data_IF_461237144765
#
_entry.id   IF_461237144765
#
_cell.length_a   1.000
_cell.length_b   1.000
_cell.length_c   1.000
_cell.angle_alpha   90.00
_cell.angle_beta   90.00
_cell.angle_gamma   90.00
#
_symmetry.space_group_name_H-M   'P 1'
#
loop_
_entity.id
_entity.type
_entity.pdbx_description
1 polymer ?
#
# COMPACT_ATOMS: atom_id res chain seq x y z
N UNK A 1 0.01 27.61 -12.30
CA UNK A 1 -0.47 26.78 -11.52
C UNK A 1 -0.72 25.81 -12.06
N UNK A 2 -0.79 24.59 -12.09
CA UNK A 2 -0.71 22.93 -12.63
C UNK A 2 -2.43 22.30 -12.59
N UNK A 3 -2.74 22.54 -13.42
CA UNK A 3 -4.39 22.07 -13.61
C UNK A 3 -4.41 20.40 -14.25
N UNK A 4 -4.90 19.78 -13.29
CA UNK A 4 -4.73 17.77 -13.51
C UNK A 4 -6.19 17.71 -14.40
N UNK A 5 -6.99 18.63 -14.09
CA UNK A 5 -8.59 18.38 -14.99
C UNK A 5 -9.41 19.10 -14.70
N UNK A 6 -10.11 19.87 -15.68
CA UNK A 6 -11.45 20.92 -15.30
C UNK A 6 -12.50 20.73 -16.48
N UNK A 7 -13.11 20.57 -15.45
CA UNK A 7 -14.86 20.51 -16.75
C UNK A 7 -15.64 21.43 -15.76
N UNK A 8 -16.99 21.54 -16.54
CA UNK A 8 -18.41 22.74 -16.02
C UNK A 8 -18.50 22.10 -14.68
N UNK A 9 -17.91 21.79 -13.49
CA UNK A 9 -18.11 21.61 -12.23
C UNK A 9 -17.33 21.73 -11.50
N UNK A 10 -15.93 21.03 -12.20
CA UNK A 10 -14.84 21.05 -10.89
C UNK A 10 -13.76 21.48 -11.46
N UNK A 11 -12.59 21.86 -11.19
CA UNK A 11 -11.08 21.62 -10.86
C UNK A 11 -10.56 21.22 -10.31
N UNK A 12 -9.65 20.30 -10.48
CA UNK A 12 -8.87 19.69 -10.16
C UNK A 12 -7.54 20.25 -10.53
N UNK A 13 -6.54 20.43 -9.07
CA UNK A 13 -5.35 21.38 -9.96
C UNK A 13 -4.18 20.75 -8.87
N UNK A 14 -2.94 20.85 -8.99
CA UNK A 14 -1.56 20.82 -7.88
C UNK A 14 -1.36 21.95 -7.17
N UNK A 15 -1.75 22.15 -5.99
CA UNK A 15 -1.86 22.91 -4.84
C UNK A 15 0.28 23.33 -4.99
N UNK A 16 0.47 24.30 -4.49
CA UNK A 16 2.15 24.64 -4.86
C UNK A 16 2.69 24.95 -3.60
N UNK A 17 3.66 24.36 -2.50
CA UNK A 17 4.01 24.43 -1.11
C UNK A 17 3.86 25.56 -0.42
N UNK A 18 4.24 26.24 0.27
CA UNK A 18 4.18 27.38 0.69
C UNK A 18 2.79 28.97 0.65
N UNK A 19 2.00 28.13 -0.02
CA UNK A 19 0.51 29.12 -0.75
C UNK A 19 -0.32 28.77 -0.03
N UNK A 20 -0.87 29.55 0.95
CA UNK A 20 -2.16 29.42 1.79
C UNK A 20 -3.39 29.11 0.15
N UNK A 21 -4.33 28.29 1.39
CA UNK A 21 -6.01 27.89 0.35
C UNK A 21 -6.63 29.19 -0.30
N UNK A 22 -6.41 29.81 1.50
CA UNK A 22 -7.76 30.75 0.99
C UNK A 22 -7.00 32.12 2.08
N UNK A 23 -7.28 32.92 1.55
CA UNK A 23 -6.67 34.32 2.14
C UNK A 23 -6.65 34.37 3.65
N UNK A 24 -5.57 34.64 4.42
CA UNK A 24 -5.41 34.70 5.86
C UNK A 24 -4.87 36.21 6.37
N UNK A 25 -4.61 36.43 7.63
CA UNK A 25 -4.02 37.75 8.26
C UNK A 25 -2.75 38.10 7.24
N UNK A 26 -2.67 36.87 6.94
CA UNK A 26 -0.64 37.57 5.97
C UNK A 26 -0.84 38.34 4.57
N UNK A 27 -2.30 38.46 4.69
CA UNK A 27 -2.32 39.58 3.12
C UNK A 27 -1.68 38.97 1.56
N UNK A 28 -0.92 37.58 1.98
CA UNK A 28 -0.27 36.87 0.69
C UNK A 28 -1.82 36.40 -0.41
N UNK A 29 -0.94 36.20 -1.37
CA UNK A 29 -1.83 35.73 -2.37
C UNK A 29 -2.27 34.23 -2.32
N UNK A 30 -3.28 34.25 -2.53
CA UNK A 30 -4.18 32.79 -1.97
C UNK A 30 -4.91 31.78 -3.37
N UNK A 31 -4.77 30.09 -2.91
CA UNK A 31 -4.92 29.80 -4.03
C UNK A 31 -6.51 29.89 -4.60
N UNK A 32 -7.41 29.77 -3.81
CA UNK A 32 -8.88 29.99 -3.77
C UNK A 32 -8.92 31.26 -5.19
N UNK A 33 -8.12 33.05 -4.42
CA UNK A 33 -8.02 33.71 -5.77
C UNK A 33 -7.52 33.35 -7.04
N UNK A 34 -6.48 32.77 -6.88
CA UNK A 34 -5.71 32.75 -7.93
C UNK A 34 -7.10 32.01 -8.91
N UNK A 35 -7.53 30.98 -8.58
CA UNK A 35 -8.53 29.65 -9.07
C UNK A 35 -9.40 30.69 -9.38
N UNK A 36 -10.15 31.75 -9.36
CA UNK A 36 -11.54 32.31 -9.37
C UNK A 36 -10.73 33.40 -10.69
N UNK A 37 -9.54 34.26 -10.31
CA UNK A 37 -8.77 35.12 -11.58
C UNK A 37 -8.39 34.11 -12.99
N UNK A 38 -7.54 32.79 -12.61
CA UNK A 38 -8.35 31.96 -13.79
C UNK A 38 -9.52 31.43 -14.85
N UNK A 39 -10.37 30.97 -13.80
CA UNK A 39 -11.49 31.20 -14.43
C UNK A 39 -12.12 32.14 -14.74
N UNK A 40 -12.24 33.34 -14.12
CA UNK A 40 -12.62 34.65 -14.94
C UNK A 40 -11.87 35.13 -16.09
N UNK A 41 -10.45 35.19 -16.29
CA UNK A 41 -10.35 34.95 -17.74
C UNK A 41 -9.90 34.40 -18.33
N UNK A 42 -10.26 32.82 -18.50
CA UNK A 42 -10.37 31.66 -19.40
C UNK A 42 -12.05 31.69 -20.46
N UNK A 43 -12.75 31.79 -19.71
CA UNK A 43 -14.05 32.14 -20.09
C UNK A 43 -14.65 33.14 -19.70
N UNK A 44 -14.18 34.38 -19.70
CA UNK A 44 -14.35 35.65 -20.05
C UNK A 44 -15.40 36.21 -19.04
N UNK A 45 -15.90 35.41 -18.05
CA UNK A 45 -16.93 35.61 -17.10
C UNK A 45 -17.34 36.99 -16.16
N UNK A 46 -18.38 37.67 -17.23
CA UNK A 46 -18.62 39.24 -15.81
C UNK A 46 -18.83 38.78 -14.60
N UNK A 47 -18.35 40.11 -13.85
CA UNK A 47 -18.52 40.14 -12.78
C UNK A 47 -17.66 38.97 -11.61
N UNK A 48 -17.97 38.86 -10.68
CA UNK A 48 -17.93 37.63 -9.42
C UNK A 48 -17.59 36.61 -9.91
N UNK A 49 -16.62 35.47 -9.98
CA UNK A 49 -16.40 34.31 -10.11
C UNK A 49 -16.74 33.23 -8.73
N UNK A 50 -17.64 32.26 -9.00
CA UNK A 50 -17.95 31.44 -7.93
C UNK A 50 -16.78 30.62 -7.74
N UNK A 51 -16.30 30.02 -6.85
CA UNK A 51 -15.31 28.81 -7.05
C UNK A 51 -15.33 28.19 -5.18
N UNK A 52 -15.80 27.37 -5.14
CA UNK A 52 -16.45 26.17 -3.67
C UNK A 52 -15.26 25.56 -3.23
N UNK A 53 -14.96 26.21 -2.03
CA UNK A 53 -13.91 25.07 -1.44
C UNK A 53 -14.28 24.49 -0.56
N UNK A 54 -14.25 23.28 -0.84
CA UNK A 54 -14.76 21.73 0.00
C UNK A 54 -13.49 21.07 0.81
N UNK A 55 -12.17 21.36 0.63
CA UNK A 55 -11.17 20.66 1.51
C UNK A 55 -9.63 21.91 1.37
N UNK A 56 -8.85 21.75 2.75
CA UNK A 56 -7.99 22.36 2.26
C UNK A 56 -6.56 21.73 3.11
N UNK A 57 -5.64 22.13 2.32
CA UNK A 57 -4.14 21.57 2.64
C UNK A 57 -3.14 22.92 3.36
N UNK A 58 -2.33 22.40 4.70
CA UNK A 58 -1.67 23.39 5.22
C UNK A 58 -0.57 23.84 3.97
N UNK A 59 -0.90 25.59 4.83
CA UNK A 59 0.23 26.21 3.89
C UNK A 59 1.45 25.52 3.21
N UNK A 60 2.21 25.11 4.33
CA UNK A 60 3.73 24.88 3.66
C UNK A 60 3.41 23.51 2.78
N UNK A 61 2.10 22.62 2.59
CA UNK A 61 1.83 21.48 2.06
C UNK A 61 1.39 21.53 0.79
N UNK A 62 2.05 20.82 -0.26
CA UNK A 62 1.77 20.59 -1.70
C UNK A 62 1.21 19.64 -1.96
N UNK A 63 0.32 19.57 -3.03
CA UNK A 63 -0.50 18.10 -3.32
C UNK A 63 -2.01 18.77 -4.28
N UNK A 64 -2.53 18.07 -4.35
CA UNK A 64 -3.33 17.66 -5.31
C UNK A 64 -4.77 18.48 -4.57
N UNK A 65 -5.63 18.85 -5.28
CA UNK A 65 -6.84 19.38 -4.78
C UNK A 65 -7.83 19.84 -5.59
N UNK A 66 -9.00 20.02 -5.13
CA UNK A 66 -10.54 19.99 -6.02
C UNK A 66 -10.66 20.91 -5.65
N UNK A 67 -11.54 22.15 -6.18
CA UNK A 67 -12.25 23.30 -5.80
C UNK A 67 -13.79 22.95 -7.02
N UNK A 68 -14.74 23.49 -6.70
CA UNK A 68 -15.87 23.26 -6.66
C UNK A 68 -16.45 24.53 -8.12
N UNK A 69 -16.74 24.15 -9.21
CA UNK A 69 -16.87 25.37 -9.76
C UNK A 69 -18.27 26.38 -10.37
N UNK A 70 -19.11 25.51 -9.57
CA UNK A 70 -20.60 25.65 -9.22
C UNK A 70 -20.61 25.75 -7.62
N UNK A 71 -21.95 26.38 -7.10
CA UNK A 71 -22.58 25.84 -6.18
C UNK A 71 -23.19 24.44 -5.46
N UNK A 72 -23.74 24.44 -6.89
CA UNK A 72 -24.42 22.57 -7.05
C UNK A 72 -23.21 21.76 -6.82
N UNK A 73 -22.02 21.92 -7.32
CA UNK A 73 -20.82 21.12 -7.37
C UNK A 73 -20.51 21.22 -6.29
N UNK A 74 -20.43 21.92 -5.63
CA UNK A 74 -20.07 22.58 -4.44
C UNK A 74 -20.89 21.99 -3.07
N UNK A 75 -21.96 21.81 -3.06
CA UNK A 75 -23.05 21.24 -1.91
C UNK A 75 -22.67 19.54 -1.98
N UNK A 76 -22.28 19.47 -3.71
CA UNK A 76 -22.12 17.29 -3.80
C UNK A 76 -20.75 17.16 -2.91
N UNK A 77 -20.02 17.84 -3.59
CA UNK A 77 -18.76 17.59 -2.99
C UNK A 77 -18.89 17.56 -1.81
N UNK A 78 -19.22 18.51 -0.71
CA UNK A 78 -18.86 18.80 0.36
C UNK A 78 -18.87 17.55 1.67
N UNK A 79 -19.87 17.04 1.42
CA UNK A 79 -20.36 15.83 1.68
C UNK A 79 -19.19 14.31 1.78
N UNK A 80 -18.78 14.38 0.77
CA UNK A 80 -17.42 13.66 0.19
C UNK A 80 -16.35 13.06 1.15
N UNK A 81 -16.37 15.17 1.44
CA UNK A 81 -14.71 15.08 2.31
C UNK A 81 -14.74 15.40 3.72
N UNK A 82 -16.45 15.22 4.05
CA UNK A 82 -16.70 15.20 5.91
C UNK A 82 -16.00 14.61 6.39
N UNK A 83 -16.09 14.09 7.83
CA UNK A 83 -15.61 13.21 8.71
C UNK A 83 -16.81 12.89 8.57
N UNK A 84 -17.63 12.00 8.24
CA UNK A 84 -18.87 10.99 8.85
C UNK A 84 -19.24 9.69 8.23
N UNK A 85 -19.59 9.05 8.15
CA UNK A 85 -20.25 7.82 7.65
C UNK A 85 -20.82 8.36 6.06
N UNK A 86 -20.60 7.67 4.82
CA UNK A 86 -20.88 7.82 3.69
C UNK A 86 -20.13 9.17 2.80
N UNK A 87 -18.92 9.48 3.49
CA UNK A 87 -17.75 10.00 2.99
C UNK A 87 -17.30 9.28 2.14
N UNK A 88 -17.02 9.23 0.56
CA UNK A 88 -16.06 7.93 0.00
C UNK A 88 -14.52 9.39 -0.48
N UNK A 89 -14.75 10.19 -0.55
CA UNK A 89 -13.08 10.73 -0.69
C UNK A 89 -12.46 10.20 -0.48
N UNK A 90 -11.43 9.90 -0.80
CA UNK A 90 -10.00 9.00 -0.01
C UNK A 90 -8.91 10.12 -0.61
N UNK A 91 -8.16 10.65 0.55
CA UNK A 91 -6.86 11.22 0.77
C UNK A 91 -5.76 10.69 1.09
N UNK A 92 -4.82 10.48 0.14
CA UNK A 92 -4.02 10.13 0.19
C UNK A 92 -2.81 11.20 0.64
N UNK A 93 -1.75 10.51 1.35
CA UNK A 93 -0.18 11.65 1.53
C UNK A 93 1.25 10.61 1.38
N UNK A 94 2.03 11.80 1.18
CA UNK A 94 3.37 11.56 1.09
C UNK A 94 4.26 11.74 2.23
N UNK A 95 4.45 11.16 3.02
CA UNK A 95 5.55 11.85 4.35
C UNK A 95 6.89 10.91 3.94
N UNK A 96 8.13 12.08 3.87
CA UNK A 96 9.53 11.72 4.34
C UNK A 96 9.98 11.99 5.44
N UNK A 97 9.88 11.02 6.62
CA UNK A 97 9.90 11.00 7.94
C UNK A 97 11.66 10.71 8.77
N UNK A 98 11.58 11.13 9.35
CA UNK A 98 12.94 11.06 10.50
C UNK A 98 13.03 10.18 11.71
N UNK A 99 13.67 9.07 12.53
CA UNK A 99 13.49 8.90 13.23
C UNK A 99 12.79 7.17 13.26
N UNK A 100 12.24 6.53 14.26
CA UNK A 100 12.00 4.73 13.67
C UNK A 100 10.85 5.08 12.72
N UNK A 101 11.42 4.16 11.74
CA UNK A 101 10.28 3.58 10.52
C UNK A 101 8.94 2.99 11.01
N UNK A 102 7.82 3.67 10.51
CA UNK A 102 6.61 2.67 11.00
C UNK A 102 6.40 1.51 10.39
N UNK A 103 5.87 0.28 10.91
CA UNK A 103 5.42 -0.85 10.60
C UNK A 103 5.35 -0.82 8.71
N UNK A 104 5.92 -1.30 8.38
CA UNK A 104 5.84 -1.78 6.74
C UNK A 104 4.20 -2.15 6.13
N UNK A 105 3.15 -2.70 7.22
CA UNK A 105 1.91 -2.73 7.10
C UNK A 105 0.99 -1.52 7.52
N UNK A 106 -0.41 -1.83 7.07
CA UNK A 106 -0.92 -0.41 7.01
C UNK A 106 -0.97 -0.67 8.46
N UNK A 107 -0.71 0.60 9.61
CA UNK A 107 -1.47 1.05 11.23
C UNK A 107 -2.16 2.24 11.24
N UNK A 108 -3.50 2.08 11.96
CA UNK A 108 -4.32 2.88 12.13
C UNK A 108 -3.33 3.48 13.17
N UNK A 109 -3.60 4.80 13.18
CA UNK A 109 -2.75 5.87 14.18
C UNK A 109 -4.24 6.44 14.54
N UNK A 110 -4.85 6.68 16.07
CA UNK A 110 -6.00 7.26 16.57
C UNK A 110 -5.08 8.29 17.93
N UNK A 111 -5.67 9.13 17.69
CA UNK A 111 -5.15 10.17 18.60
C UNK A 111 -6.50 11.30 18.99
N UNK A 112 -6.85 11.97 20.11
CA UNK A 112 -7.34 12.86 20.51
C UNK A 112 -6.62 14.25 20.36
N UNK A 113 -7.19 15.13 19.33
CA UNK A 113 -6.31 16.66 18.76
C UNK A 113 -7.03 17.38 19.53
N UNK A 114 -6.26 18.16 20.17
CA UNK A 114 -6.94 19.71 20.47
C UNK A 114 -5.74 20.94 19.99
N UNK A 115 -6.99 21.62 19.23
CA UNK A 115 -5.84 22.83 18.71
C UNK A 115 -5.71 23.84 19.48
N UNK A 116 -4.63 24.88 19.62
CA UNK A 116 -4.30 25.82 20.53
C UNK A 116 -4.33 26.60 19.36
N UNK A 117 -5.13 28.16 19.29
CA UNK A 117 -5.14 29.23 19.11
C UNK A 117 -3.87 30.02 18.83
N UNK A 118 -3.65 30.23 19.86
CA UNK A 118 -2.38 31.25 20.10
C UNK A 118 -1.10 30.77 19.84
N UNK A 119 -0.79 29.61 20.00
CA UNK A 119 0.20 28.66 19.43
C UNK A 119 -0.11 28.32 17.37
N UNK A 120 -1.48 28.86 17.26
CA UNK A 120 -1.16 27.88 15.77
C UNK A 120 -0.83 26.36 15.66
N UNK A 121 -1.24 25.96 16.83
CA UNK A 121 -0.34 24.40 16.73
C UNK A 121 -1.87 23.29 17.39
N UNK A 122 -1.59 22.23 16.97
CA UNK A 122 -2.02 20.78 17.54
C UNK A 122 -1.40 20.28 18.24
N UNK A 123 -1.91 19.56 19.32
CA UNK A 123 -1.35 18.70 20.48
C UNK A 123 -2.43 17.34 20.30
N UNK A 124 -1.62 16.47 20.66
CA UNK A 124 -2.12 15.02 21.39
C UNK A 124 -2.75 15.14 22.41
N UNK A 125 -3.67 15.09 22.84
CA UNK A 125 -3.89 15.06 24.47
C UNK A 125 -4.80 13.87 24.24
N UNK A 126 -5.04 13.74 26.43
CA UNK A 126 -5.97 12.31 26.59
C UNK A 126 -7.53 12.38 26.31
N UNK A 127 -8.03 11.16 26.00
CA UNK A 127 -9.40 11.27 25.20
C UNK A 127 -10.27 11.71 26.25
N UNK A 128 -11.79 12.61 26.08
CA UNK A 128 -12.30 13.23 27.21
C UNK A 128 -11.85 14.87 27.70
N UNK A 129 -10.47 14.80 27.08
CA UNK A 129 -10.48 16.27 26.82
C UNK A 129 -11.10 17.56 26.57
N UNK A 130 -12.13 18.16 27.29
CA UNK A 130 -12.86 19.06 26.62
C UNK A 130 -11.87 19.89 25.13
N UNK A 131 -12.81 19.89 24.29
CA UNK A 131 -13.05 20.90 22.76
C UNK A 131 -11.90 20.00 22.18
N UNK A 132 -11.48 18.61 22.53
CA UNK A 132 -10.50 17.90 21.74
C UNK A 132 -11.41 17.12 20.58
N UNK A 133 -10.51 16.52 19.63
CA UNK A 133 -11.58 15.53 18.54
C UNK A 133 -10.65 14.96 18.19
N UNK A 134 -11.39 13.78 17.42
CA UNK A 134 -11.19 12.37 17.30
C UNK A 134 -10.11 12.62 16.32
N UNK A 135 -8.95 11.97 15.68
CA UNK A 135 -8.32 12.06 14.64
C UNK A 135 -7.93 10.73 14.10
N UNK A 136 -7.93 10.29 13.12
CA UNK A 136 -7.66 9.01 12.29
C UNK A 136 -7.30 9.12 11.38
N UNK A 137 -6.01 8.03 11.18
CA UNK A 137 -5.47 8.23 10.21
C UNK A 137 -5.00 6.27 9.98
N UNK A 138 -4.42 5.86 8.52
CA UNK A 138 -4.18 4.94 8.36
C UNK A 138 -2.78 5.35 8.05
N UNK A 139 -1.25 4.74 8.20
CA UNK A 139 0.17 4.64 7.71
C UNK A 139 1.01 3.80 7.65
N UNK A 140 1.64 3.63 6.77
CA UNK A 140 2.55 2.37 6.82
C UNK A 140 4.54 3.03 5.89
N UNK A 141 5.81 2.99 6.40
CA UNK A 141 7.07 2.91 5.73
C UNK A 141 6.63 1.84 4.35
N UNK A 142 7.25 2.49 3.40
CA UNK A 142 7.24 2.32 2.05
C UNK A 142 8.66 1.94 1.66
N UNK A 143 9.09 2.68 2.05
CA UNK A 143 10.56 2.80 1.84
C UNK A 143 11.58 2.93 3.30
N UNK A 144 12.93 2.66 3.31
CA UNK A 144 14.01 3.29 4.28
C UNK A 144 15.11 3.32 3.80
N UNK A 145 15.86 4.72 3.54
CA UNK A 145 16.67 5.32 3.00
C UNK A 145 17.78 6.21 3.65
N UNK A 146 18.76 5.77 4.21
CA UNK A 146 19.67 6.93 4.46
C UNK A 146 19.30 7.89 6.40
N UNK A 147 18.81 6.62 6.92
CA UNK A 147 18.05 7.03 7.86
C UNK A 147 17.05 7.71 8.11
N UNK A 148 16.36 8.26 6.69
CA UNK A 148 14.60 8.49 6.23
C UNK A 148 14.05 7.21 6.33
N UNK A 149 12.82 7.68 6.27
CA UNK A 149 11.62 6.78 5.51
C UNK A 149 10.62 7.72 4.80
N UNK A 150 10.58 6.67 3.86
CA UNK A 150 8.91 7.16 3.05
C UNK A 150 7.34 6.34 3.49
N UNK A 151 6.80 7.70 4.03
CA UNK A 151 5.42 6.35 4.62
C UNK A 151 3.82 7.15 3.83
N UNK A 152 3.18 6.15 3.16
CA UNK A 152 1.87 6.60 2.69
C UNK A 152 1.18 6.20 3.86
N UNK A 153 0.29 7.84 3.80
CA UNK A 153 -0.74 8.27 4.45
C UNK A 153 -2.16 8.07 4.25
N UNK A 154 -3.12 7.33 4.58
CA UNK A 154 -4.30 7.40 4.29
C UNK A 154 -4.95 8.19 4.85
N UNK A 155 -5.76 9.56 4.66
CA UNK A 155 -6.36 10.17 5.98
C UNK A 155 -7.43 10.04 6.36
N UNK A 156 -8.11 9.59 7.22
CA UNK A 156 -9.85 9.41 7.33
C UNK A 156 -10.36 10.38 7.79
N UNK A 157 -9.96 11.23 8.61
CA UNK A 157 -10.34 12.16 9.53
C UNK A 157 -9.55 13.38 8.77
N UNK A 158 -10.01 15.10 9.11
CA UNK A 158 -9.70 16.31 8.36
C UNK A 158 -9.10 17.09 9.30
N UNK A 159 -8.93 17.06 10.11
CA UNK A 159 -8.25 17.79 11.67
C UNK A 159 -6.97 18.63 11.31
N UNK A 160 -6.88 19.75 12.20
CA UNK A 160 -5.70 20.87 11.71
C UNK A 160 -4.36 20.16 12.10
N UNK A 161 -3.63 20.50 11.26
CA UNK A 161 -2.14 19.41 11.19
C UNK A 161 -2.09 18.36 11.38
N UNK A 162 -2.90 17.40 11.24
CA UNK A 162 -3.15 15.97 12.22
C UNK A 162 -2.04 15.30 11.80
N UNK A 163 -1.75 15.05 10.37
CA UNK A 163 -0.55 13.79 9.92
C UNK A 163 0.64 14.45 10.56
N UNK A 164 0.54 15.46 10.92
CA UNK A 164 2.12 16.28 11.28
C UNK A 164 2.12 15.94 12.46
N UNK A 165 1.10 16.42 13.63
CA UNK A 165 1.23 16.17 14.95
C UNK A 165 1.53 14.32 15.17
N UNK A 166 0.44 13.51 14.53
CA UNK A 166 0.16 12.56 14.54
C UNK A 166 1.85 11.30 13.92
N UNK A 167 2.33 11.78 13.20
CA UNK A 167 3.50 10.98 12.80
C UNK A 167 4.22 11.52 13.81
N UNK A 168 4.65 12.82 14.59
CA UNK A 168 5.45 13.68 15.37
C UNK A 168 5.51 12.94 17.08
N UNK A 169 3.60 12.30 17.02
CA UNK A 169 3.60 11.73 18.58
C UNK A 169 4.28 10.19 18.12
N UNK A 170 4.29 9.61 17.17
CA UNK A 170 4.60 8.45 16.64
C UNK A 170 5.82 7.94 17.00
N UNK A 171 6.75 9.33 17.04
CA UNK A 171 8.27 8.81 16.91
C UNK A 171 8.90 9.12 15.75
N UNK A 172 7.99 9.69 14.87
CA UNK A 172 8.46 9.53 13.22
C UNK A 172 7.93 11.26 12.55
N UNK A 173 8.72 12.02 13.40
CA UNK A 173 8.63 13.31 13.03
C UNK A 173 8.52 13.78 10.99
N UNK A 174 7.96 14.47 10.76
CA UNK A 174 8.39 14.26 9.29
C UNK A 174 9.47 15.89 9.15
N UNK A 175 10.33 15.11 7.99
CA UNK A 175 11.35 16.43 7.59
C UNK A 175 10.90 17.35 7.10
N UNK A 176 11.75 18.16 7.57
CA UNK A 176 11.26 19.91 7.52
C UNK A 176 10.27 20.72 8.01
N UNK A 177 9.35 19.90 9.09
CA UNK A 177 8.89 20.41 9.96
C UNK A 177 9.02 20.60 10.98
N UNK A 178 9.35 22.37 11.09
CA UNK A 178 9.30 23.23 11.75
C UNK A 178 8.79 23.17 12.72
N UNK A 179 7.50 23.17 13.23
CA UNK A 179 6.52 23.28 14.18
C UNK A 179 6.80 21.60 15.08
N UNK A 180 6.72 20.36 14.02
CA UNK A 180 6.59 19.60 15.34
C UNK A 180 7.67 18.27 14.72
N UNK A 181 9.10 18.59 14.28
CA UNK A 181 10.19 17.78 14.23
C UNK A 181 11.10 19.04 14.94
N UNK A 182 11.68 18.65 16.19
CA UNK A 182 12.76 19.35 16.97
C UNK A 182 14.13 19.44 16.36
N UNK A 183 14.06 18.65 15.34
CA UNK A 183 15.25 18.10 14.31
C UNK A 183 15.50 19.52 12.88
N UNK A 184 14.44 19.67 12.54
CA UNK A 184 14.06 20.52 11.43
C UNK A 184 14.77 21.75 11.60
N UNK A 185 15.69 21.96 10.21
CA UNK A 185 16.43 23.45 10.15
C UNK A 185 15.63 24.11 9.71
N UNK A 186 15.55 25.57 10.06
CA UNK A 186 15.20 26.87 9.32
C UNK A 186 15.28 26.63 8.29
N UNK A 187 13.64 26.82 7.80
CA UNK A 187 13.92 27.36 6.09
C UNK A 187 13.86 26.14 5.20
N UNK A 188 13.98 24.79 5.77
CA UNK A 188 13.60 23.52 5.10
C UNK A 188 11.98 23.18 5.10
N UNK A 189 11.90 22.75 3.80
CA UNK A 189 10.44 22.75 3.36
C UNK A 189 9.76 21.31 3.82
N UNK A 190 8.69 21.48 4.30
CA UNK A 190 8.20 20.38 4.79
C UNK A 190 8.15 19.11 3.64
N UNK A 191 8.35 17.76 4.35
CA UNK A 191 8.40 16.91 2.95
C UNK A 191 7.19 16.11 3.39
N UNK A 192 5.63 16.74 3.61
CA UNK A 192 4.51 16.40 3.16
C UNK A 192 3.93 16.88 1.76
N UNK A 193 3.19 15.82 1.74
CA UNK A 193 2.37 16.37 0.15
C UNK A 193 1.49 15.29 -0.26
N UNK A 194 0.02 15.86 -0.86
CA UNK A 194 -1.05 14.96 -0.93
C UNK A 194 -0.86 14.90 -2.53
N UNK A 195 -0.23 12.99 -2.46
CA UNK A 195 -0.36 13.02 -3.56
C UNK A 195 -0.82 12.22 -4.54
N UNK A 196 -2.34 12.01 -4.14
CA UNK A 196 -3.22 11.03 -4.52
C UNK A 196 -4.59 11.71 -4.00
N UNK A 197 -6.04 12.19 -4.88
CA UNK A 197 -7.06 12.33 -4.34
C UNK A 197 -8.09 11.41 -5.53
N UNK A 198 -9.28 10.93 -4.48
CA UNK A 198 -9.96 10.44 -5.22
C UNK A 198 -11.07 10.35 -4.70
N UNK A 199 -12.39 11.16 -5.29
CA UNK A 199 -13.72 11.34 -4.83
C UNK A 199 -14.72 10.86 -5.86
N UNK A 200 -16.01 11.05 -5.98
CA UNK A 200 -16.95 10.82 -7.07
C UNK A 200 -17.64 12.03 -7.56
N UNK A 201 -17.13 12.28 -8.94
CA UNK A 201 -17.23 13.24 -9.64
C UNK A 201 -19.38 14.16 -9.23
N UNK A 202 -19.41 14.88 -8.94
CA UNK A 202 -20.64 15.51 -8.40
C UNK A 202 -21.69 15.84 -9.27
N UNK A 203 -21.37 15.53 -10.78
CA UNK A 203 -22.41 15.27 -11.88
C UNK A 203 -23.05 13.49 -12.35
N UNK A 204 -21.31 13.22 -12.54
CA UNK A 204 -21.53 12.26 -12.94
C UNK A 204 -21.74 11.13 -12.37
N UNK A 205 -21.45 10.95 -11.22
CA UNK A 205 -21.15 9.90 -9.98
C UNK A 205 -20.28 8.55 -10.62
N UNK A 206 -19.31 9.25 -11.60
CA UNK A 206 -18.45 8.46 -11.84
C UNK A 206 -17.05 8.97 -10.80
N UNK A 207 -16.06 7.35 -10.33
CA UNK A 207 -14.94 7.91 -8.92
C UNK A 207 -13.85 8.02 -10.24
N UNK A 208 -13.59 9.16 -10.13
CA UNK A 208 -12.42 9.60 -10.53
C UNK A 208 -11.16 9.65 -9.79
N UNK A 209 -9.77 9.82 -9.73
CA UNK A 209 -8.49 9.54 -9.00
C UNK A 209 -7.38 10.54 -9.55
N UNK A 210 -6.91 11.62 -9.29
CA UNK A 210 -5.82 12.50 -9.24
C UNK A 210 -4.76 12.04 -8.16
N UNK A 211 -3.14 11.94 -9.56
CA UNK A 211 -1.91 12.01 -8.92
C UNK A 211 -1.19 12.99 -9.12
N UNK A 212 -0.46 13.62 -8.23
CA UNK A 212 1.02 14.32 -8.38
C UNK A 212 2.52 13.80 -7.28
N UNK A 213 3.44 14.35 -7.84
CA UNK A 213 4.54 14.12 -7.29
C UNK A 213 5.24 15.20 -6.56
N UNK A 214 5.62 15.51 -5.71
CA UNK A 214 6.57 16.08 -4.85
C UNK A 214 7.84 15.65 -5.88
N UNK A 215 8.95 17.34 -5.80
CA UNK A 215 10.11 17.23 -6.53
C UNK A 215 11.46 17.75 -5.63
N UNK A 216 12.27 17.44 -5.74
CA UNK A 216 13.32 17.89 -4.83
C UNK A 216 13.59 17.74 -3.56
N UNK A 217 14.66 17.86 -2.98
CA UNK A 217 15.27 17.82 -1.14
C UNK A 217 15.01 16.50 -1.01
N UNK A 218 14.01 16.45 -0.07
CA UNK A 218 13.94 15.00 0.94
C UNK A 218 13.61 13.82 -0.04
N UNK A 219 12.69 14.38 -1.39
CA UNK A 219 12.29 13.32 -1.97
C UNK A 219 12.94 12.30 -3.11
N UNK A 220 14.06 12.71 -3.20
CA UNK A 220 14.88 12.60 -4.48
C UNK A 220 15.45 11.43 -4.23
N UNK A 221 15.27 11.05 -2.94
CA UNK A 221 16.25 9.37 -2.48
C UNK A 221 15.02 8.60 -3.02
N UNK A 222 14.08 9.40 -2.98
CA UNK A 222 12.64 8.16 -3.24
C UNK A 222 11.83 8.01 -4.26
N UNK A 223 12.33 8.75 -5.38
CA UNK A 223 11.78 9.00 -6.84
C UNK A 223 11.16 8.12 -7.57
N UNK A 224 11.25 6.89 -7.22
CA UNK A 224 11.02 5.67 -8.06
C UNK A 224 9.56 5.10 -6.70
N UNK A 225 10.30 4.59 -5.87
CA UNK A 225 9.39 4.84 -4.97
C UNK A 225 7.51 5.87 -4.67
N UNK A 226 7.89 7.02 -4.71
CA UNK A 226 6.96 7.71 -5.16
C UNK A 226 6.15 7.45 -6.31
N UNK A 227 6.84 7.38 -7.64
CA UNK A 227 5.92 6.93 -8.77
C UNK A 227 5.10 5.54 -8.46
N UNK A 228 5.65 4.52 -8.18
CA UNK A 228 4.86 3.40 -7.53
C UNK A 228 4.16 3.30 -7.39
N UNK A 229 3.97 4.47 -5.49
CA UNK A 229 3.04 4.70 -5.00
C UNK A 229 1.87 5.02 -5.55
N UNK A 230 2.24 6.49 -6.54
CA UNK A 230 1.45 6.83 -7.45
C UNK A 230 0.17 6.13 -8.26
N UNK A 231 0.81 4.86 -8.62
CA UNK A 231 0.39 3.78 -9.37
C UNK A 231 0.03 2.87 -8.39
N UNK A 232 -0.41 2.73 -7.30
CA UNK A 232 -0.78 1.97 -6.49
C UNK A 232 0.01 0.73 -6.02
N UNK A 233 0.99 0.50 -6.45
CA UNK A 233 2.29 -0.32 -5.94
C UNK A 233 2.72 -0.17 -4.81
N UNK A 234 2.87 -1.26 -3.94
CA UNK A 234 3.60 -0.94 -2.76
C UNK A 234 5.16 -1.31 -3.01
N UNK A 235 6.26 -0.92 -3.27
CA UNK A 235 7.55 -0.70 -3.46
C UNK A 235 8.01 -1.83 -1.77
N UNK A 236 9.00 -2.23 -1.35
CA UNK A 236 9.52 -2.68 -0.24
C UNK A 236 10.96 -2.93 -0.32
N UNK A 237 11.56 -3.35 -1.52
CA UNK A 237 12.65 -3.04 -2.06
C UNK A 237 13.16 -2.11 -3.37
N UNK A 238 14.02 -1.80 -3.91
CA UNK A 238 14.66 -1.30 -4.90
C UNK A 238 15.40 -0.83 -5.10
N UNK A 239 16.40 -1.43 -6.30
CA UNK A 239 17.46 -0.90 -6.47
C UNK A 239 18.22 -0.71 -7.81
N UNK A 240 18.80 -0.43 -8.40
CA UNK A 240 18.95 -0.16 -10.17
C UNK A 240 18.74 -1.94 -11.13
N UNK A 241 19.01 -3.29 -10.03
CA UNK A 241 18.78 -4.19 -10.93
C UNK A 241 17.45 -5.12 -10.55
N UNK A 242 17.04 -4.75 -9.28
CA UNK A 242 15.78 -5.73 -8.51
C UNK A 242 15.00 -4.63 -7.67
N UNK A 243 13.50 -5.09 -8.02
CA UNK A 243 12.67 -4.73 -7.69
C UNK A 243 11.55 -5.51 -6.90
N UNK A 244 11.44 -5.11 -5.46
CA UNK A 244 10.76 -6.14 -4.85
C UNK A 244 9.40 -5.19 -4.35
N UNK A 245 7.89 -5.90 -4.90
CA UNK A 245 6.68 -4.77 -4.31
C UNK A 245 5.82 -6.16 -3.38
N UNK A 246 5.03 -5.33 -2.49
CA UNK A 246 3.85 -6.30 -1.86
C UNK A 246 2.68 -6.18 -3.00
N UNK A 247 2.60 -6.90 -3.23
CA UNK A 247 1.14 -7.60 -4.07
C UNK A 247 -0.49 -7.32 -3.12
N UNK A 248 -1.38 -6.35 -3.38
CA UNK A 248 -2.68 -7.02 -3.46
C UNK A 248 -3.17 -7.97 -3.12
N UNK A 249 -4.02 -8.58 -2.30
CA UNK A 249 -5.08 -9.13 -3.25
C UNK A 249 -5.72 -9.06 -3.75
N UNK A 250 -6.27 -9.35 -5.09
CA UNK A 250 -7.14 -9.31 -5.99
C UNK A 250 -6.45 -8.67 -7.55
N UNK A 251 -5.21 -8.43 -7.45
CA UNK A 251 -4.39 -8.24 -8.53
C UNK A 251 -3.80 -9.16 -9.08
N UNK A 252 -3.62 -9.14 -10.63
CA UNK A 252 -2.37 -10.15 -11.08
C UNK A 252 -1.24 -9.62 -11.03
N UNK A 253 -0.13 -10.49 -11.25
CA UNK A 253 1.36 -10.40 -11.41
C UNK A 253 1.62 -9.70 -12.66
N UNK A 254 1.50 -10.64 -14.48
CA UNK A 254 1.77 -10.35 -15.05
C UNK A 254 0.28 -9.96 -16.32
N UNK A 255 0.94 -9.51 -17.12
CA UNK A 255 -0.05 -8.74 -18.38
C UNK A 255 -0.80 -9.79 -18.67
N UNK A 256 0.11 -10.98 -19.08
CA UNK A 256 0.08 -12.51 -19.72
C UNK A 256 -1.33 -13.26 -18.68
N UNK A 257 -1.38 -12.77 -17.72
CA UNK A 257 -2.66 -13.55 -16.91
C UNK A 257 -3.79 -13.25 -17.25
N UNK A 258 -3.81 -12.05 -17.75
CA UNK A 258 -5.20 -11.75 -18.47
C UNK A 258 -5.82 -10.76 -17.72
N UNK A 259 -6.52 -9.68 -17.64
CA UNK A 259 -6.88 -8.36 -17.26
C UNK A 259 -6.15 -6.91 -17.59
N UNK A 260 -6.64 -5.77 -17.40
CA UNK A 260 -6.07 -4.63 -17.67
C UNK A 260 -5.27 -4.00 -16.31
N UNK A 261 -5.62 -4.70 -15.24
CA UNK A 261 -4.92 -3.88 -14.14
C UNK A 261 -4.17 -4.78 -13.35
N UNK A 262 -3.01 -4.68 -13.65
CA UNK A 262 -2.03 -6.21 -13.36
C UNK A 262 -0.79 -5.36 -12.28
N UNK A 263 0.76 -6.06 -11.49
CA UNK A 263 0.96 -5.19 -11.32
C UNK A 263 2.04 -5.25 -12.30
N UNK A 264 2.45 -5.37 -13.56
CA UNK A 264 3.36 -5.18 -14.71
C UNK A 264 2.99 -3.88 -15.20
N UNK A 265 1.57 -3.55 -15.46
CA UNK A 265 0.65 -2.40 -16.36
C UNK A 265 0.91 -1.01 -14.87
N UNK A 266 0.64 -1.38 -13.79
CA UNK A 266 0.86 -0.51 -12.88
C UNK A 266 2.46 0.08 -12.73
N UNK A 267 3.56 -0.97 -13.00
CA UNK A 267 4.51 -0.29 -12.59
C UNK A 267 4.93 0.01 -14.07
N UNK A 268 4.62 0.04 -15.15
CA UNK A 268 5.13 0.46 -16.22
C UNK A 268 3.96 1.87 -16.46
N UNK A 269 3.24 1.75 -15.36
CA UNK A 269 2.29 3.17 -15.67
C UNK A 269 2.46 4.37 -15.29
N UNK A 270 3.77 3.63 -13.81
CA UNK A 270 4.86 4.91 -13.05
C UNK A 270 5.72 5.36 -13.73
N UNK A 271 6.35 4.93 -15.05
CA UNK A 271 7.13 5.24 -15.83
C UNK A 271 8.34 4.65 -15.67
N UNK A 272 8.45 2.94 -14.92
CA UNK A 272 9.26 2.37 -14.67
C UNK A 272 9.52 0.75 -15.35
N UNK A 273 10.54 0.78 -15.96
CA UNK A 273 10.69 -0.74 -17.05
C UNK A 273 11.13 -1.59 -15.58
N UNK A 274 10.09 -3.10 -15.46
CA UNK A 274 10.35 -4.12 -14.59
C UNK A 274 9.45 -5.42 -15.24
N UNK A 275 10.43 -6.32 -15.13
CA UNK A 275 9.83 -7.49 -15.81
C UNK A 275 9.87 -8.59 -14.93
N UNK A 276 7.99 -9.15 -14.29
CA UNK A 276 8.09 -10.14 -13.22
C UNK A 276 8.92 -11.16 -13.78
N UNK A 277 9.33 -11.96 -12.34
CA UNK A 277 10.33 -13.21 -12.13
C UNK A 277 9.67 -13.99 -11.83
N UNK A 278 8.48 -14.17 -11.39
CA UNK A 278 7.62 -15.20 -10.55
C UNK A 278 6.85 -14.16 -10.33
N UNK A 279 5.12 -15.61 -10.23
CA UNK A 279 3.52 -15.20 -9.99
C UNK A 279 3.23 -15.31 -8.69
N UNK A 280 2.15 -15.08 -7.84
CA UNK A 280 1.49 -14.96 -6.79
C UNK A 280 0.28 -15.17 -7.74
N UNK A 281 -0.84 -16.18 -7.24
CA UNK A 281 -2.22 -16.03 -7.47
C UNK A 281 -2.86 -14.63 -7.34
N UNK A 282 -3.98 -14.31 -7.87
CA UNK A 282 -4.80 -13.08 -8.45
C UNK A 282 -5.05 -12.86 -6.72
N UNK A 283 -5.60 -13.96 -5.95
CA UNK A 283 -6.53 -14.09 -4.28
C UNK A 283 -4.70 -13.92 -3.52
N UNK A 284 -3.68 -14.53 -3.51
CA UNK A 284 -2.74 -14.37 -2.83
C UNK A 284 -1.77 -13.22 -2.67
N UNK A 285 -2.17 -12.81 -1.26
CA UNK A 285 -0.97 -11.28 -1.25
C UNK A 285 0.48 -11.68 -1.17
N UNK A 286 1.44 -10.44 -0.68
CA UNK A 286 2.67 -10.43 -0.87
C UNK A 286 3.89 -10.37 -1.67
N UNK A 287 5.10 -11.07 -1.23
CA UNK A 287 5.82 -10.31 -1.97
C UNK A 287 6.17 -10.74 -3.58
N UNK A 288 6.51 -10.05 -4.84
CA UNK A 288 6.79 -10.41 -5.77
C UNK A 288 8.01 -9.29 -6.38
N UNK A 289 9.06 -10.52 -7.43
CA UNK A 289 10.11 -10.16 -7.76
C UNK A 289 9.83 -9.34 -8.87
N UNK A 290 10.56 -8.48 -10.02
CA UNK A 290 10.54 -7.71 -10.64
C UNK A 290 12.16 -7.36 -10.96
N UNK A 291 12.47 -7.93 -12.11
CA UNK A 291 13.77 -7.46 -12.70
C UNK A 291 13.67 -5.89 -13.43
N UNK A 292 14.63 -4.65 -13.25
CA UNK A 292 14.48 -3.82 -13.76
C UNK A 292 15.24 -3.45 -15.46
N UNK A 293 16.38 -4.72 -15.74
CA UNK A 293 16.77 -4.76 -17.15
C UNK A 293 17.22 -5.95 -17.01
N UNK A 294 17.43 -6.36 -18.09
CA UNK A 294 17.58 -7.88 -19.02
C UNK A 294 18.84 -9.18 -18.49
N UNK A 295 19.51 -7.91 -17.63
CA UNK A 295 20.86 -8.53 -17.21
C UNK A 295 20.82 -9.08 -15.66
N UNK A 296 19.76 -8.19 -14.93
CA UNK A 296 18.77 -9.08 -13.81
C UNK A 296 18.31 -9.98 -13.73
N UNK A 297 17.54 -9.89 -14.98
CA UNK A 297 16.44 -10.92 -15.59
C UNK A 297 16.86 -12.11 -15.37
N UNK A 298 18.12 -12.24 -16.27
CA UNK A 298 18.59 -13.81 -16.41
C UNK A 298 19.22 -14.02 -15.36
N UNK A 299 19.66 -13.31 -14.52
CA UNK A 299 20.10 -13.69 -13.37
C UNK A 299 19.14 -14.17 -11.79
N UNK A 300 17.85 -13.84 -12.21
CA UNK A 300 16.87 -14.05 -10.96
C UNK A 300 16.14 -15.11 -11.68
N UNK A 301 16.18 -15.45 -13.03
CA UNK A 301 15.35 -16.58 -13.55
C UNK A 301 16.48 -17.85 -13.39
N UNK A 302 17.95 -17.54 -13.33
CA UNK A 302 19.06 -18.81 -13.52
C UNK A 302 19.05 -18.71 -11.55
N UNK A 303 18.51 -17.93 -11.07
CA UNK A 303 18.10 -18.43 -9.53
C UNK A 303 17.34 -18.74 -9.34
N UNK A 304 15.96 -18.77 -9.56
CA UNK A 304 14.76 -19.08 -9.63
C UNK A 304 14.90 -20.84 -9.99
N UNK A 305 15.77 -21.08 -11.18
CA UNK A 305 15.69 -22.34 -11.78
C UNK A 305 16.56 -23.34 -10.41
N UNK A 306 17.83 -22.88 -10.29
CA UNK A 306 18.54 -23.51 -8.91
C UNK A 306 17.98 -22.92 -7.67
N UNK A 307 16.79 -22.55 -7.34
CA UNK A 307 16.08 -22.54 -6.66
C UNK A 307 16.77 -21.93 -5.63
N UNK A 308 17.73 -21.37 -5.76
CA UNK A 308 18.41 -19.87 -4.46
C UNK A 308 17.71 -18.98 -4.12
N UNK A 309 16.59 -18.51 -4.58
CA UNK A 309 15.12 -17.84 -4.02
C UNK A 309 14.70 -18.60 -3.00
N UNK A 310 14.63 -18.02 -1.80
CA UNK A 310 14.32 -19.03 -0.77
C UNK A 310 12.66 -17.88 -0.86
N UNK A 311 12.02 -18.66 -0.63
CA UNK A 311 10.28 -18.19 -0.43
C UNK A 311 9.50 -18.72 0.64
N UNK A 312 9.17 -17.64 1.69
CA UNK A 312 8.39 -17.70 2.57
C UNK A 312 7.05 -17.43 3.06
N UNK A 313 6.17 -18.28 3.10
CA UNK A 313 4.53 -17.26 3.37
C UNK A 313 4.14 -17.99 4.97
N UNK A 314 3.52 -16.94 5.04
CA UNK A 314 2.82 -17.06 6.18
C UNK A 314 1.05 -17.52 5.71
N UNK A 315 -0.11 -18.59 6.49
CA UNK A 315 -1.30 -18.86 6.19
C UNK A 315 -2.12 -19.12 7.39
N UNK A 316 -2.97 -18.53 7.34
CA UNK A 316 -4.12 -19.71 8.23
C UNK A 316 -4.77 -20.82 7.95
N UNK A 317 -4.67 -21.75 8.59
CA UNK A 317 -4.90 -23.14 7.98
C UNK A 317 -6.16 -23.66 9.05
N UNK A 318 -6.90 -24.73 8.40
CA UNK A 318 -8.14 -24.91 9.30
C UNK A 318 -7.07 -25.86 10.20
N UNK A 319 -7.44 -26.33 11.21
CA UNK A 319 -6.73 -27.11 12.61
C UNK A 319 -5.64 -26.97 12.72
N UNK A 320 -4.56 -28.27 13.12
CA UNK A 320 -3.67 -27.86 13.50
C UNK A 320 -2.54 -28.57 12.81
N UNK A 321 -1.94 -28.26 11.87
CA UNK A 321 -0.89 -29.06 11.07
C UNK A 321 0.04 -30.08 11.72
N UNK A 322 0.20 -30.91 11.52
CA UNK A 322 1.22 -32.24 11.89
C UNK A 322 2.32 -32.27 10.79
N UNK A 323 3.40 -33.17 11.43
CA UNK A 323 4.14 -34.70 10.53
C UNK A 323 3.17 -35.88 10.10
N UNK A 324 3.21 -36.51 9.66
CA UNK A 324 3.04 -38.38 9.97
C UNK A 324 3.79 -38.49 11.67
N UNK A 325 4.85 -38.10 12.19
CA UNK A 325 5.52 -38.54 13.30
C UNK A 325 4.77 -37.76 14.88
N UNK A 326 3.81 -36.76 13.87
CA UNK A 326 2.65 -35.82 14.72
C UNK A 326 3.85 -34.48 15.55
N UNK A 327 4.72 -34.14 14.52
CA UNK A 327 5.61 -33.16 15.23
C UNK A 327 4.65 -31.59 14.24
N UNK A 328 4.62 -30.60 14.88
CA UNK A 328 4.11 -29.64 14.48
C UNK A 328 5.07 -28.41 13.82
N UNK A 329 6.32 -29.27 13.23
CA UNK A 329 6.92 -28.38 11.83
C UNK A 329 7.59 -29.55 11.70
N UNK A 330 7.99 -29.09 9.98
CA UNK A 330 8.75 -30.37 9.28
C UNK A 330 8.25 -30.33 7.77
N UNK A 331 8.80 -31.21 7.29
CA UNK A 331 8.47 -31.30 5.71
C UNK A 331 7.41 -31.67 4.95
N UNK A 332 6.67 -31.53 4.25
CA UNK A 332 5.27 -32.33 3.96
C UNK A 332 5.77 -32.98 2.18
N UNK A 333 5.84 -33.71 2.13
CA UNK A 333 6.05 -33.80 0.81
C UNK A 333 5.53 -35.26 -0.06
N UNK A 334 4.67 -34.70 -1.30
CA UNK A 334 3.91 -35.01 -2.19
C UNK A 334 4.19 -35.06 -3.43
N UNK A 335 3.44 -36.01 -4.26
CA UNK A 335 3.21 -35.62 -5.75
C UNK A 335 1.89 -35.19 -6.35
N UNK A 336 2.29 -33.96 -7.16
CA UNK A 336 1.36 -33.49 -7.74
C UNK A 336 0.86 -33.42 -9.14
N UNK A 337 -0.16 -34.22 -9.83
CA UNK A 337 -0.71 -33.89 -11.40
C UNK A 337 -1.33 -33.04 -11.26
N UNK A 338 -1.51 -31.90 -12.62
CA UNK A 338 -1.91 -30.82 -13.22
C UNK A 338 -3.12 -31.61 -13.66
N UNK A 339 -4.38 -30.60 -13.12
CA UNK A 339 -5.64 -31.11 -14.15
C UNK A 339 -5.59 -29.74 -14.79
N UNK A 340 -5.42 -30.00 -16.07
CA UNK A 340 -5.81 -28.86 -16.77
C UNK A 340 -7.18 -28.23 -16.41
N UNK A 341 -8.47 -29.20 -17.42
CA UNK A 341 -9.83 -29.81 -17.03
C UNK A 341 -10.22 -28.31 -15.99
N UNK A 342 -9.76 -28.41 -14.38
CA UNK A 342 -9.93 -27.87 -13.48
C UNK A 342 -8.91 -26.60 -13.22
N UNK A 343 -7.84 -26.35 -13.84
CA UNK A 343 -6.56 -25.36 -13.40
C UNK A 343 -6.26 -25.71 -11.91
N UNK A 344 -6.16 -26.77 -11.75
CA UNK A 344 -6.02 -27.13 -10.00
C UNK A 344 -4.57 -28.25 -10.12
N UNK A 345 -4.30 -28.85 -8.91
CA UNK A 345 -3.54 -30.19 -8.89
C UNK A 345 -3.88 -31.13 -7.96
N UNK A 346 -4.01 -32.55 -7.83
CA UNK A 346 -4.50 -33.29 -7.49
C UNK A 346 -3.17 -33.70 -6.73
N UNK A 347 -2.92 -34.11 -5.53
CA UNK A 347 -1.87 -34.44 -4.93
C UNK A 347 -2.28 -36.15 -4.35
N UNK A 348 -1.07 -36.82 -4.07
CA UNK A 348 -0.74 -38.35 -3.51
C UNK A 348 0.07 -38.58 -3.15
N UNK A 349 0.74 -39.33 -2.33
CA UNK A 349 1.07 -39.73 -1.28
C UNK A 349 2.49 -40.64 -2.16
N UNK A 350 2.01 -41.46 -3.31
CA UNK A 350 3.22 -41.81 -3.41
C UNK A 350 3.17 -41.72 -4.85
N UNK A 351 4.12 -42.01 -5.43
CA UNK A 351 4.76 -41.58 -7.24
C UNK A 351 3.62 -42.19 -8.08
N UNK A 352 3.53 -41.31 -9.15
CA UNK A 352 2.22 -41.07 -9.65
C UNK A 352 2.44 -41.04 -10.94
N UNK A 353 2.75 -41.33 -12.52
CA UNK A 353 2.89 -41.12 -13.92
C UNK A 353 2.51 -39.61 -14.17
N UNK A 354 3.31 -39.16 -14.55
CA UNK A 354 3.05 -37.65 -14.80
C UNK A 354 2.84 -36.50 -13.32
N UNK A 355 3.22 -37.15 -11.99
CA UNK A 355 3.19 -36.57 -11.25
C UNK A 355 4.49 -35.49 -10.56
N UNK A 356 4.96 -34.63 -10.32
CA UNK A 356 5.61 -33.96 -10.35
C UNK A 356 5.73 -33.67 -8.70
N UNK A 357 7.67 -34.29 -8.00
CA UNK A 357 7.35 -34.09 -6.70
C UNK A 357 6.64 -32.47 -5.88
N UNK A 358 6.37 -32.47 -4.68
CA UNK A 358 6.01 -31.29 -3.88
C UNK A 358 6.68 -31.05 -2.57
N UNK A 359 7.34 -30.31 -2.07
CA UNK A 359 7.75 -30.38 -1.19
C UNK A 359 7.70 -29.05 -0.25
N UNK A 360 6.87 -28.68 0.74
CA UNK A 360 6.78 -28.17 1.26
C UNK A 360 7.39 -28.23 3.09
N UNK A 361 7.95 -27.09 3.43
CA UNK A 361 8.73 -26.78 5.12
C UNK A 361 7.59 -26.26 5.68
N UNK A 362 7.09 -26.40 6.74
CA UNK A 362 6.40 -26.22 7.28
C UNK A 362 6.72 -25.51 9.41
N UNK A 363 6.08 -24.46 9.91
CA UNK A 363 5.99 -24.86 11.26
C UNK A 363 5.52 -23.95 11.60
N UNK A 364 4.17 -24.50 13.06
CA UNK A 364 2.66 -23.89 13.29
C UNK A 364 3.92 -22.82 14.22
N UNK A 365 3.37 -21.55 13.98
CA UNK A 365 3.64 -20.42 14.71
C UNK A 365 2.37 -19.82 16.01
N UNK A 366 1.60 -20.14 15.70
CA UNK A 366 0.35 -20.11 16.79
C UNK A 366 -0.65 -21.02 16.31
N UNK A 367 -1.82 -21.48 17.34
CA UNK A 367 -2.44 -21.73 17.56
C UNK A 367 -4.11 -21.75 18.47
N UNK A 368 -5.05 -21.13 17.61
CA UNK A 368 -6.18 -20.98 18.80
C UNK A 368 -7.41 -21.19 17.91
N UNK A 369 -8.71 -21.46 18.91
CA UNK A 369 -9.72 -21.42 18.07
C UNK A 369 -9.87 -22.44 16.76
N UNK A 370 -9.39 -23.38 16.91
CA UNK A 370 -9.96 -24.76 15.85
C UNK A 370 -8.45 -24.24 14.04
N UNK A 371 -7.89 -23.14 14.51
CA UNK A 371 -7.19 -22.73 13.49
C UNK A 371 -5.47 -22.62 13.48
N UNK A 372 -4.68 -22.99 13.04
CA UNK A 372 -3.19 -22.73 13.33
C UNK A 372 -2.99 -21.35 12.57
N UNK A 373 -1.94 -19.94 12.73
CA UNK A 373 -0.94 -19.71 11.87
C UNK A 373 0.38 -20.32 11.61
N UNK A 374 0.75 -20.61 10.38
CA UNK A 374 1.83 -21.26 10.05
C UNK A 374 2.57 -20.61 8.74
N UNK A 375 4.21 -20.83 9.34
CA UNK A 375 5.20 -20.44 7.99
C UNK A 375 5.32 -21.62 7.36
N UNK A 376 5.51 -21.45 6.10
CA UNK A 376 5.43 -21.90 5.28
C UNK A 376 6.78 -21.89 3.59
N UNK A 377 7.43 -22.66 3.90
CA UNK A 377 8.66 -22.43 3.19
C UNK A 377 8.42 -23.59 1.88
N UNK A 378 8.63 -22.92 0.45
CA UNK A 378 8.93 -23.67 -0.81
C UNK A 378 9.83 -24.26 -1.31
N UNK A 379 10.20 -25.01 -0.89
CA UNK A 379 11.06 -25.87 -1.17
C UNK A 379 11.33 -26.43 -2.84
N UNK A 380 10.05 -26.60 -3.40
CA UNK A 380 9.73 -26.73 -4.97
C UNK A 380 8.75 -25.62 -5.10
N UNK A 381 8.74 -25.24 -6.36
CA UNK A 381 8.15 -24.27 -6.82
C UNK A 381 6.66 -24.78 -7.52
N UNK A 382 5.63 -25.96 -7.19
CA UNK A 382 4.77 -26.30 -8.13
C UNK A 382 3.13 -25.23 -7.84
N UNK A 383 2.60 -25.57 -8.77
CA UNK A 383 0.99 -24.70 -8.87
C UNK A 383 0.69 -25.04 -7.75
N UNK A 384 -0.08 -23.66 -6.99
CA UNK A 384 -1.12 -24.01 -5.84
C UNK A 384 -0.29 -24.97 -4.87
N UNK A 385 0.66 -24.93 -4.78
CA UNK A 385 1.66 -26.22 -4.02
C UNK A 385 1.36 -25.75 -1.89
N UNK A 386 1.22 -24.84 -1.56
CA UNK A 386 0.93 -24.49 -0.17
C UNK A 386 -0.96 -25.19 -0.45
N UNK A 387 -1.64 -24.30 -1.08
CA UNK A 387 -3.21 -25.15 -0.87
C UNK A 387 -3.32 -25.92 -0.95
N UNK A 388 -2.50 -27.05 -2.03
CA UNK A 388 -2.91 -27.92 -2.27
C UNK A 388 -2.35 -29.16 -1.24
N UNK A 389 -0.85 -28.62 -0.74
CA UNK A 389 -0.40 -29.84 0.36
C UNK A 389 -1.49 -29.68 1.85
N UNK A 390 -1.46 -28.27 2.22
CA UNK A 390 -1.98 -28.22 3.79
C UNK A 390 -3.68 -28.57 3.61
N UNK A 391 -4.53 -28.45 2.39
CA UNK A 391 -5.55 -29.29 2.22
C UNK A 391 -5.62 -30.75 2.41
N UNK A 392 -4.53 -31.25 1.29
CA UNK A 392 -3.97 -32.87 1.29
C UNK A 392 -4.44 -33.34 2.70
N UNK A 393 -3.73 -32.58 3.97
CA UNK A 393 -3.60 -33.46 5.20
C UNK A 393 -4.61 -33.03 6.11
N UNK A 394 -5.76 -32.49 5.35
CA UNK A 394 -6.84 -32.43 6.12
C UNK A 394 -6.78 -30.60 7.45
N UNK A 395 -6.08 -29.79 6.79
CA UNK A 395 -5.57 -28.64 7.20
C UNK A 395 -5.86 -27.48 6.23
N UNK A 396 -6.95 -27.02 5.54
CA UNK A 396 -7.13 -26.50 4.26
C UNK A 396 -6.92 -24.85 4.66
N UNK A 397 -6.47 -24.09 3.75
CA UNK A 397 -6.20 -22.68 4.27
C UNK A 397 -7.52 -22.16 3.95
N UNK A 398 -7.70 -21.32 5.41
CA UNK A 398 -9.01 -19.83 5.20
C UNK A 398 -8.72 -19.04 3.91
N UNK A 399 -10.26 -18.82 3.49
CA UNK A 399 -10.72 -18.33 2.57
C UNK A 399 -10.34 -18.94 0.72
N UNK A 400 -9.67 -19.90 1.32
CA UNK A 400 -9.20 -21.17 -0.53
C UNK A 400 -10.83 -21.68 -0.66
N UNK A 401 -11.27 -21.53 -1.88
CA UNK A 401 -12.69 -21.57 -2.46
C UNK A 401 -12.35 -22.89 -3.43
N UNK A 402 -10.92 -22.63 -3.74
CA UNK A 402 -10.64 -23.64 -4.99
C UNK A 402 -10.16 -25.79 -3.81
N UNK A 403 -9.29 -25.43 -2.81
CA UNK A 403 -8.64 -26.58 -2.00
C UNK A 403 -9.72 -26.36 -0.93
N UNK A 404 -10.05 -25.38 0.04
CA UNK A 404 -10.48 -25.20 0.78
C UNK A 404 -11.82 -26.03 1.13
N UNK A 405 -12.11 -25.26 2.72
CA UNK A 405 -13.56 -26.15 3.26
C UNK A 405 -14.57 -24.78 3.00
N UNK A 406 -15.81 -25.63 2.52
CA UNK A 406 -16.75 -24.13 2.42
C UNK A 406 -17.51 -23.66 3.93
N UNK A 407 -17.73 -24.91 4.86
CA UNK A 407 -18.10 -24.42 6.27
C UNK A 407 -17.18 -23.86 6.84
N UNK A 408 -15.74 -23.67 6.60
CA UNK A 408 -15.08 -23.25 7.10
C UNK A 408 -15.00 -22.00 6.90
N UNK A 409 -15.29 -21.66 5.31
CA UNK A 409 -14.68 -20.17 5.13
C UNK A 409 -15.92 -19.29 5.15
N UNK A 410 -17.26 -20.09 5.68
CA UNK A 410 -18.83 -19.68 5.95
C UNK A 410 -18.73 -18.78 7.32
N UNK A 411 -17.68 -19.74 8.60
CA UNK A 411 -18.16 -19.47 9.98
C UNK A 411 -17.60 -17.74 10.28
N UNK A 412 -19.05 -17.22 10.85
CA UNK A 412 -18.97 -16.12 11.22
C UNK A 412 -17.50 -15.71 12.06
N UNK A 413 -17.11 -16.41 13.00
CA UNK A 413 -15.73 -16.22 13.30
C UNK A 413 -14.72 -15.48 12.66
N UNK A 414 -14.74 -16.26 11.78
CA UNK A 414 -13.33 -15.72 10.63
C UNK A 414 -13.83 -14.46 9.40
N UNK A 415 -15.28 -13.93 9.70
CA UNK A 415 -15.49 -12.97 8.67
C UNK A 415 -14.91 -11.76 8.55
N UNK A 416 -13.88 -11.36 10.23
CA UNK A 416 -13.49 -10.06 10.06
C UNK A 416 -11.69 -10.48 9.35
N UNK A 417 -10.89 -11.12 9.20
CA UNK A 417 -9.80 -11.76 8.61
C UNK A 417 -10.12 -11.69 7.57
N UNK A 418 -11.25 -12.52 6.65
CA UNK A 418 -12.32 -12.78 5.50
C UNK A 418 -12.18 -11.55 4.52
N UNK A 419 -12.24 -10.33 5.66
CA UNK A 419 -12.77 -8.85 5.02
C UNK A 419 -11.28 -8.57 4.95
N UNK A 420 -10.41 -8.63 5.75
CA UNK A 420 -9.14 -8.46 5.25
C UNK A 420 -8.04 -8.66 4.24
N UNK A 421 -8.21 -10.06 4.37
CA UNK A 421 -7.85 -11.02 3.51
C UNK A 421 -8.78 -12.79 2.81
N UNK A 422 -9.10 -12.38 1.62
CA UNK A 422 -10.13 -13.45 1.31
C UNK A 422 -9.42 -14.77 1.04
N UNK A 423 -8.12 -14.32 0.57
CA UNK A 423 -7.34 -16.08 0.85
C UNK A 423 -6.26 -15.27 2.08
N UNK A 424 -6.06 -16.08 3.04
CA UNK A 424 -5.23 -16.08 3.95
C UNK A 424 -4.16 -16.99 4.08
N UNK A 425 -3.10 -16.55 2.51
CA UNK A 425 -1.98 -16.78 2.44
C UNK A 425 -1.38 -15.69 1.63
N UNK A 426 -0.02 -15.67 2.27
CA UNK A 426 0.95 -13.96 1.94
C UNK A 426 2.03 -14.23 1.74
N UNK A 427 3.00 -13.95 0.96
CA UNK A 427 4.54 -14.52 0.64
C UNK A 427 4.69 -12.85 1.28
N UNK A 428 5.80 -13.80 2.51
CA UNK A 428 6.29 -12.98 3.67
C UNK A 428 7.63 -12.23 3.31
N UNK A 429 8.55 -13.22 3.27
CA UNK A 429 9.60 -13.01 3.17
C UNK A 429 10.77 -14.06 1.85
N UNK A 430 11.59 -12.97 1.36
CA UNK A 430 12.37 -13.52 -0.02
C UNK A 430 14.07 -13.16 0.86
N UNK A 431 14.38 -14.36 0.71
CA UNK A 431 16.02 -14.33 0.42
C UNK A 431 16.55 -14.57 -0.02
N UNK A 432 17.74 -13.87 -0.95
CA UNK A 432 18.56 -13.88 -2.10
C UNK A 432 19.94 -14.72 -2.31
N UNK A 433 20.06 -15.60 -2.68
CA UNK A 433 21.26 -16.30 -2.51
C UNK A 433 21.51 -16.53 -4.25
N UNK A 434 22.51 -16.19 -4.92
CA UNK A 434 23.21 -16.35 -6.25
C UNK A 434 24.51 -16.94 -6.64
N UNK A 435 24.51 -18.05 -7.42
CA UNK A 435 25.87 -17.91 -8.06
C UNK A 435 27.48 -17.34 -7.83
N UNK A 436 28.36 -17.87 -7.22
CA UNK A 436 29.88 -17.15 -7.25
C UNK A 436 30.01 -16.80 -8.91
N UNK A 437 30.33 -15.21 -9.16
CA UNK A 437 31.00 -14.41 -10.42
C UNK A 437 29.38 -14.08 -11.16
N UNK A 438 28.08 -14.26 -10.48
CA UNK A 438 26.44 -14.18 -11.20
C UNK A 438 26.26 -12.14 -10.74
N UNK A 439 25.69 -11.93 -12.35
CA UNK A 439 25.84 -10.81 -12.06
C UNK A 439 25.26 -9.81 -10.88
N UNK A 440 24.28 -10.78 -10.11
CA UNK A 440 23.82 -10.19 -8.90
C UNK A 440 24.10 -10.58 -7.82
N UNK A 441 25.16 -11.48 -7.64
CA UNK A 441 26.34 -12.27 -6.30
C UNK A 441 26.53 -10.88 -5.28
N UNK A 442 26.21 -9.56 -5.60
CA UNK A 442 26.34 -8.68 -4.53
C UNK A 442 24.63 -8.29 -3.67
N UNK A 443 24.13 -9.03 -4.03
CA UNK A 443 22.73 -9.02 -3.41
C UNK A 443 22.90 -10.64 -2.43
N UNK A 444 23.69 -11.51 -2.54
CA UNK A 444 23.59 -12.41 -1.31
C UNK A 444 23.28 -11.78 -0.04
N UNK A 445 22.35 -12.67 0.37
CA UNK A 445 22.47 -12.48 1.60
C UNK A 445 21.36 -11.79 1.87
N UNK A 446 20.73 -10.56 1.25
CA UNK A 446 19.82 -9.81 1.11
C UNK A 446 18.27 -10.85 1.56
N UNK A 447 17.83 -10.17 2.35
CA UNK A 447 16.35 -10.72 2.87
C UNK A 447 15.22 -9.82 2.98
N UNK A 448 14.97 -9.72 2.26
CA UNK A 448 13.08 -8.51 1.79
C UNK A 448 12.12 -9.70 2.80
N UNK A 449 11.56 -8.70 3.47
CA UNK A 449 10.25 -9.43 4.47
C UNK A 449 9.48 -7.91 4.32
N UNK A 450 8.21 -8.53 4.50
CA UNK A 450 6.87 -7.64 4.66
C UNK A 450 5.70 -8.72 5.80
N UNK A 451 5.14 -8.24 6.34
CA UNK A 451 4.34 -8.99 7.46
C UNK A 451 2.59 -9.41 6.32
N UNK A 452 2.16 -10.13 7.35
CA UNK A 452 0.85 -10.70 6.48
C UNK A 452 -0.22 -9.56 6.35
N UNK A 453 -1.23 -9.32 5.66
CA UNK A 453 -2.60 -8.68 6.30
C UNK A 453 -3.38 -9.29 6.93
N UNK A 454 -3.01 -10.39 7.64
CA UNK A 454 -4.05 -10.86 8.99
C UNK A 454 -3.14 -11.70 10.20
N UNK A 455 -3.45 -11.97 11.39
CA UNK A 455 -2.89 -12.29 12.19
C UNK A 455 -4.08 -13.15 13.17
N UNK A 456 -3.13 -14.20 14.25
CA UNK A 456 -4.53 -15.39 15.42
C UNK A 456 -4.66 -14.05 16.08
#
# INVERSE_FOLDING_TARGET
>A
MQILYEDNHIIVLVKPVNIPVQADETGDIDLLSTVKAYIKEKYSKPGEVYCGLVHRLDRPVGGVMVFARTSKAASRLAPQFADKPGSCAEKRYAAVVTGEPLPCVKRRLECWLKKDEEKRKSFVVPEGTEGAKRAQLEARTVSVKGGLSLVDVKLLTGRHHQIRVQLSHAGCPIWGDQKYNPSAVPGQQIALFAYSLSFEHPTTHERMTFTALPRGGAWEGFADELRLLSAGVCCVYSDKDVLVVNKPAGVTVANADGGEDTLESRIAASGLEAYPVHRLDAKTSGLVVFARNAKAKAALDEAMRLRTIKKVYRAIVGGVPETEDGRRSGTLRFYAVKDPSMGLVKVYDAPRQGAAEMETAFRVCAAKDGVSLVEAELVTGRTHQIRASFAHIGCPILGDDRYGDREFNRDPAFRRLLKEAPLCLASVKLGFAFPKGSYLERLNGLSVSAEAPFSL
#
